data_IF_563165110107
#
_entry.id   IF_563165110107
#
_cell.length_a   1.000
_cell.length_b   1.000
_cell.length_c   1.000
_cell.angle_alpha   90.00
_cell.angle_beta   90.00
_cell.angle_gamma   90.00
#
_symmetry.space_group_name_H-M   'P 1'
#
loop_
_entity.id
_entity.type
_entity.pdbx_description
1 polymer ?
#
# COMPACT_ATOMS: atom_id res chain seq x y z
N UNK A 1 -27.25 -19.21 24.78
CA UNK A 1 -26.11 -19.43 23.29
C UNK A 1 -25.21 -17.75 24.11
N UNK A 2 -23.80 -18.23 24.06
CA UNK A 2 -23.35 -17.10 24.63
C UNK A 2 -22.05 -16.67 23.07
N UNK A 3 -21.88 -15.68 23.76
CA UNK A 3 -20.94 -14.72 22.27
C UNK A 3 -19.18 -15.68 21.97
N UNK A 4 -19.07 -16.09 23.34
CA UNK A 4 -18.22 -16.86 22.99
C UNK A 4 -18.21 -18.60 22.82
N UNK A 5 -19.25 -19.16 22.83
CA UNK A 5 -19.33 -19.60 22.50
C UNK A 5 -19.65 -19.86 20.45
N UNK A 6 -20.53 -18.88 20.24
CA UNK A 6 -20.50 -18.60 18.67
C UNK A 6 -19.09 -18.64 18.32
N UNK A 7 -18.30 -18.02 18.42
CA UNK A 7 -17.23 -17.49 18.10
C UNK A 7 -16.28 -19.02 18.05
N UNK A 8 -16.08 -19.67 19.45
CA UNK A 8 -15.57 -20.96 18.91
C UNK A 8 -15.90 -22.15 17.82
N UNK A 9 -17.22 -21.88 17.32
CA UNK A 9 -18.05 -22.77 16.18
C UNK A 9 -17.59 -22.13 15.09
N UNK A 10 -17.62 -20.74 15.21
CA UNK A 10 -17.04 -19.97 13.99
C UNK A 10 -15.67 -20.39 13.13
N UNK A 11 -14.93 -20.32 14.67
CA UNK A 11 -13.18 -20.21 14.59
C UNK A 11 -12.38 -21.14 13.23
N UNK A 12 -13.19 -22.43 12.85
CA UNK A 12 -12.67 -23.12 11.67
C UNK A 12 -12.79 -22.85 10.55
N UNK A 13 -14.44 -22.05 10.52
CA UNK A 13 -14.64 -21.43 9.16
C UNK A 13 -14.09 -20.20 9.03
N UNK A 14 -13.29 -19.00 9.94
CA UNK A 14 -12.97 -17.79 10.16
C UNK A 14 -11.30 -17.81 9.92
N UNK A 15 -10.94 -19.22 10.36
CA UNK A 15 -9.75 -19.82 9.70
C UNK A 15 -9.36 -19.91 8.53
N UNK A 16 -10.35 -20.95 7.87
CA UNK A 16 -10.12 -20.69 5.86
C UNK A 16 -10.65 -19.87 5.56
N UNK A 17 -10.99 -19.34 5.85
CA UNK A 17 -11.52 -17.56 4.92
C UNK A 17 -10.47 -16.59 5.19
N UNK A 18 -9.32 -16.97 6.24
CA UNK A 18 -8.60 -15.77 6.50
C UNK A 18 -7.77 -15.51 5.83
N UNK A 19 -7.44 -14.32 5.06
CA UNK A 19 -6.74 -14.00 3.66
C UNK A 19 -5.54 -13.70 4.61
N UNK A 20 -4.54 -14.33 3.87
CA UNK A 20 -3.11 -14.36 3.83
C UNK A 20 -2.56 -13.05 3.27
N UNK A 21 -2.05 -11.70 3.73
CA UNK A 21 -1.61 -10.92 3.35
C UNK A 21 -0.20 -11.02 2.49
N UNK A 22 0.05 -10.92 1.55
CA UNK A 22 1.04 -11.22 1.29
C UNK A 22 1.90 -9.75 0.60
N UNK A 23 3.42 -9.56 1.37
CA UNK A 23 3.76 -8.46 1.08
C UNK A 23 4.36 -8.40 -0.50
N UNK A 24 4.60 -7.56 -1.31
CA UNK A 24 4.95 -7.47 -2.51
C UNK A 24 6.72 -7.09 -2.51
N UNK A 25 6.92 -6.59 -1.51
CA UNK A 25 7.81 -5.29 -1.21
C UNK A 25 8.85 -6.57 -0.59
N UNK A 26 10.26 -6.80 -1.82
CA UNK A 26 11.27 -7.27 -1.31
C UNK A 26 12.59 -5.85 -0.64
N UNK A 27 12.70 -6.52 0.06
CA UNK A 27 13.92 -5.84 0.83
C UNK A 27 15.10 -5.70 -0.01
N UNK A 28 15.57 -4.47 -0.21
CA UNK A 28 17.14 -4.21 -1.22
C UNK A 28 17.86 -3.32 0.08
N UNK A 29 18.98 -3.96 0.12
CA UNK A 29 19.77 -3.03 0.81
C UNK A 29 20.69 -2.00 0.26
N UNK A 30 20.56 -2.70 -0.99
CA UNK A 30 21.54 -0.86 -1.59
C UNK A 30 20.96 0.16 -1.77
N UNK A 31 19.18 -0.35 -2.14
CA UNK A 31 17.98 0.91 -2.58
C UNK A 31 17.34 1.79 -1.27
N UNK A 32 17.75 1.00 0.35
CA UNK A 32 17.13 1.50 1.25
C UNK A 32 17.86 3.24 1.84
N UNK A 33 19.34 3.22 1.03
CA UNK A 33 20.00 4.43 1.68
C UNK A 33 20.31 5.56 0.23
N UNK A 34 20.09 5.06 -0.94
CA UNK A 34 20.05 5.72 -2.05
C UNK A 34 18.98 6.86 -2.63
N UNK A 35 17.95 6.91 -1.47
CA UNK A 35 16.99 7.47 -1.63
C UNK A 35 17.09 8.48 0.05
N UNK A 36 17.04 9.88 -0.15
CA UNK A 36 16.91 10.43 1.52
C UNK A 36 15.29 10.46 1.72
N UNK A 37 14.90 9.50 2.77
CA UNK A 37 13.28 9.57 3.27
C UNK A 37 13.98 10.53 4.68
N UNK A 38 12.61 11.17 5.03
CA UNK A 38 12.40 12.03 6.17
C UNK A 38 12.20 10.52 7.31
N UNK A 39 12.72 10.96 8.53
CA UNK A 39 13.50 10.23 9.94
C UNK A 39 12.22 11.25 10.42
N UNK A 40 12.32 10.10 11.59
CA UNK A 40 11.70 10.43 12.88
C UNK A 40 12.94 11.14 13.37
N UNK A 41 12.35 12.60 13.57
CA UNK A 41 13.16 13.66 14.29
C UNK A 41 13.20 14.90 13.09
N UNK A 42 13.19 14.95 12.03
CA UNK A 42 13.18 15.98 10.74
C UNK A 42 11.95 16.80 10.98
N UNK A 43 12.27 17.88 10.76
CA UNK A 43 11.06 19.18 10.71
C UNK A 43 10.37 18.52 9.91
N UNK A 44 8.66 18.96 9.60
CA UNK A 44 8.02 18.16 9.51
C UNK A 44 7.95 19.37 8.22
N UNK A 45 7.09 18.88 7.19
CA UNK A 45 6.96 19.68 6.21
C UNK A 45 5.70 20.77 6.39
N UNK A 46 5.84 22.06 6.11
CA UNK A 46 5.48 22.96 6.33
C UNK A 46 4.60 23.64 5.06
N UNK A 47 4.99 23.34 3.89
CA UNK A 47 4.59 24.38 2.57
C UNK A 47 4.05 22.68 1.95
N UNK A 48 2.65 23.22 0.98
CA UNK A 48 2.04 22.15 -0.01
C UNK A 48 3.53 21.84 -1.19
N UNK A 49 2.87 20.22 -1.86
CA UNK A 49 3.85 20.36 -2.57
C UNK A 49 4.59 18.92 -2.07
N UNK A 50 5.10 18.28 -0.65
CA UNK A 50 5.78 17.31 -0.99
C UNK A 50 4.80 16.67 -0.49
N UNK A 51 4.63 15.03 -1.45
CA UNK A 51 4.12 13.90 -1.62
C UNK A 51 4.68 12.92 -0.90
N UNK A 52 3.99 12.00 -0.25
CA UNK A 52 4.30 10.74 -0.29
C UNK A 52 3.27 9.79 -1.07
N UNK A 53 3.75 8.76 -1.75
CA UNK A 53 3.36 7.75 -2.56
C UNK A 53 3.92 5.96 -2.42
N UNK A 54 2.50 5.49 -2.50
CA UNK A 54 2.99 4.53 -2.43
C UNK A 54 1.59 3.23 -3.41
N UNK A 55 2.56 2.21 -3.66
CA UNK A 55 1.32 1.22 -4.29
C UNK A 55 0.74 0.48 -3.51
N UNK A 56 -0.50 -0.02 -3.42
CA UNK A 56 -1.16 -1.40 -3.13
C UNK A 56 -1.99 -2.69 -3.98
N UNK A 57 -1.18 -3.82 -4.39
CA UNK A 57 -1.46 -4.57 -5.42
C UNK A 57 -2.55 -5.55 -4.52
N UNK A 58 -3.59 -5.29 -5.41
CA UNK A 58 -5.16 -6.03 -5.66
C UNK A 58 -5.27 -7.65 -5.89
N UNK A 59 -4.00 -8.26 -4.76
CA UNK A 59 -3.87 -9.75 -5.91
C UNK A 59 -4.49 -10.62 -4.74
N UNK A 60 -5.29 -10.34 -3.47
CA UNK A 60 -5.78 -11.41 -2.52
C UNK A 60 -4.16 -12.39 -1.80
N UNK A 61 -4.67 -13.58 -2.13
CA UNK A 61 -4.02 -14.69 -1.05
C UNK A 61 -2.59 -15.06 -1.93
N UNK A 62 -2.32 -14.71 -3.86
CA UNK A 62 -1.30 -15.32 -4.28
C UNK A 62 -0.70 -14.01 -5.27
N UNK A 63 0.12 -13.76 -5.37
CA UNK A 63 1.22 -13.01 -6.30
C UNK A 63 1.42 -12.96 -7.78
N UNK A 64 0.86 -14.51 -8.00
CA UNK A 64 0.54 -15.19 -9.39
C UNK A 64 -0.50 -14.17 -10.33
N UNK A 65 -0.07 -13.89 -11.06
CA UNK A 65 -0.94 -13.22 -12.34
C UNK A 65 -0.47 -12.02 -12.48
N UNK A 66 -2.01 -11.25 -13.08
CA UNK A 66 -2.16 -9.62 -13.39
C UNK A 66 -3.10 -9.44 -12.45
N UNK A 67 -2.72 -8.23 -11.66
CA UNK A 67 -3.99 -7.70 -10.69
C UNK A 67 -3.58 -5.86 -10.93
N UNK A 68 -4.69 -5.06 -10.38
CA UNK A 68 -4.83 -3.73 -10.73
C UNK A 68 -3.72 -3.70 -9.12
N UNK A 69 -3.48 -2.42 -9.35
CA UNK A 69 -2.79 -1.73 -8.16
C UNK A 69 -3.17 -0.32 -8.20
N UNK A 70 -3.75 -0.09 -7.12
CA UNK A 70 -3.75 1.48 -6.95
C UNK A 70 -2.62 2.41 -6.41
N UNK A 71 -1.86 3.60 -7.06
CA UNK A 71 -1.52 4.29 -6.48
C UNK A 71 -1.82 5.27 -5.56
N UNK A 72 -1.45 5.74 -4.55
CA UNK A 72 -1.88 6.70 -3.39
C UNK A 72 -0.74 7.46 -3.66
N UNK A 73 -1.56 8.94 -3.50
CA UNK A 73 -0.43 9.82 -3.27
C UNK A 73 -1.28 11.22 -2.58
N UNK A 74 -0.57 11.14 -1.34
CA UNK A 74 -1.12 12.31 -0.56
C UNK A 74 0.11 13.37 -0.07
N UNK A 75 -0.34 14.54 -0.24
CA UNK A 75 0.63 16.07 0.42
C UNK A 75 0.51 15.91 1.89
N UNK A 76 1.69 15.46 2.59
CA UNK A 76 1.86 15.83 3.73
C UNK A 76 1.65 17.37 4.73
N UNK A 77 1.08 17.88 3.95
CA UNK A 77 1.09 19.29 4.37
C UNK A 77 -0.43 19.51 4.18
N UNK A 78 -1.04 19.04 3.67
CA UNK A 78 -2.78 19.31 3.68
C UNK A 78 -3.92 18.19 3.58
N UNK A 79 -2.85 17.19 3.32
CA UNK A 79 -3.44 15.74 3.62
C UNK A 79 -4.13 15.37 2.41
N UNK A 80 -4.66 16.29 1.33
CA UNK A 80 -4.99 15.76 0.63
C UNK A 80 -4.53 14.56 -0.31
N UNK A 81 -5.24 13.44 -0.77
CA UNK A 81 -5.11 12.07 -1.43
C UNK A 81 -5.58 11.62 -2.64
N UNK A 82 -5.03 11.85 -3.60
CA UNK A 82 -5.48 11.42 -4.75
C UNK A 82 -5.20 9.96 -4.89
N UNK A 83 -6.00 9.15 -5.78
CA UNK A 83 -5.89 7.69 -5.98
C UNK A 83 -5.98 7.56 -7.87
N UNK A 84 -5.04 6.73 -8.40
CA UNK A 84 -5.29 6.20 -9.80
C UNK A 84 -4.67 4.97 -9.48
N UNK A 85 -6.01 4.07 -10.57
CA UNK A 85 -5.82 2.39 -10.97
C UNK A 85 -4.21 2.70 -11.89
N UNK A 86 -3.45 1.47 -11.85
CA UNK A 86 -2.35 1.08 -12.84
C UNK A 86 -2.51 -0.43 -12.87
N UNK A 87 -1.84 -0.74 -13.84
CA UNK A 87 -1.80 -2.18 -14.51
C UNK A 87 -0.58 -2.54 -13.71
N UNK A 88 0.55 -2.59 -13.22
CA UNK A 88 1.79 -2.66 -12.42
C UNK A 88 2.48 -1.39 -11.72
N UNK A 89 3.44 -2.22 -11.29
CA UNK A 89 4.58 -0.85 -10.42
C UNK A 89 5.84 -0.74 -11.95
N UNK A 90 5.81 -0.68 -12.84
CA UNK A 90 6.46 -0.52 -13.78
C UNK A 90 6.29 1.20 -14.03
N UNK A 91 7.72 1.47 -14.22
CA UNK A 91 7.55 2.94 -14.02
C UNK A 91 6.79 3.89 -14.92
N UNK A 92 6.77 3.37 -16.21
CA UNK A 92 5.94 4.00 -17.27
C UNK A 92 4.74 4.23 -16.85
N UNK A 93 3.81 3.03 -16.06
CA UNK A 93 2.48 3.57 -15.77
C UNK A 93 2.01 4.18 -14.39
N UNK A 94 3.41 4.21 -13.35
CA UNK A 94 3.69 4.94 -12.56
C UNK A 94 3.68 6.75 -12.71
N UNK A 95 4.39 7.12 -13.95
CA UNK A 95 4.83 8.33 -14.53
C UNK A 95 3.25 8.73 -15.28
N UNK A 96 2.91 7.51 -16.49
CA UNK A 96 1.69 7.95 -17.01
C UNK A 96 0.29 8.47 -15.62
N UNK A 97 0.31 7.88 -14.61
CA UNK A 97 -1.24 8.18 -13.65
C UNK A 97 -0.46 9.40 -13.12
N UNK A 98 0.54 9.83 -12.53
CA UNK A 98 1.06 11.12 -11.54
C UNK A 98 0.59 11.83 -12.86
N UNK A 99 1.22 11.91 -14.25
CA UNK A 99 0.60 13.27 -15.60
C UNK A 99 -0.65 13.16 -14.85
N UNK A 100 -1.64 11.73 -15.18
CA UNK A 100 -3.18 12.65 -15.42
C UNK A 100 -4.09 12.73 -13.95
N UNK A 101 -3.19 12.77 -12.99
CA UNK A 101 -3.48 13.08 -11.68
C UNK A 101 -4.06 14.87 -11.45
#
# INVERSE_FOLDING_TARGET
MSAATIDRYLAPARRSMQLRGISTTKPSPLLRNSIGLSKVGDEPATVPGVVEADTVAHCGPTFQGEFARTLTMTDLVTGWTENASIRNNAAKWIVQAVADL
#
